data_IF_747628057013
#
_entry.id   IF_747628057013
#
_cell.length_a   1.000
_cell.length_b   1.000
_cell.length_c   1.000
_cell.angle_alpha   90.00
_cell.angle_beta   90.00
_cell.angle_gamma   90.00
#
_symmetry.space_group_name_H-M   'P 1'
#
loop_
_entity.id
_entity.type
_entity.pdbx_description
1 polymer ?
#
# COMPACT_ATOMS: atom_id res chain seq x y z
N UNK A 1 9.35 -18.11 -9.57
CA UNK A 1 7.80 -18.30 -10.30
C UNK A 1 8.33 -16.92 -11.33
N UNK A 2 8.30 -16.59 -12.54
CA UNK A 2 8.48 -15.88 -13.77
C UNK A 2 7.50 -14.98 -13.99
N UNK A 3 7.86 -13.76 -13.62
CA UNK A 3 6.45 -12.29 -13.82
C UNK A 3 6.41 -12.70 -15.01
N UNK A 4 5.02 -12.66 -15.86
CA UNK A 4 4.22 -12.98 -16.73
C UNK A 4 3.88 -11.52 -17.50
N UNK A 5 3.55 -10.98 -18.39
CA UNK A 5 2.59 -9.74 -19.05
C UNK A 5 1.19 -10.17 -18.62
N UNK A 6 0.43 -9.58 -18.23
CA UNK A 6 -1.00 -9.11 -17.75
C UNK A 6 -1.20 -10.06 -16.27
N UNK A 7 -0.18 -10.42 -15.52
CA UNK A 7 0.12 -10.59 -14.09
C UNK A 7 -0.57 -9.62 -13.64
N UNK A 8 -1.24 -9.96 -12.06
CA UNK A 8 -1.44 -8.79 -11.38
C UNK A 8 -0.95 -8.54 -10.47
N UNK A 9 -0.44 -7.41 -9.97
CA UNK A 9 0.36 -7.04 -9.30
C UNK A 9 0.19 -6.25 -8.40
N UNK A 10 0.36 -5.83 -7.21
CA UNK A 10 0.25 -4.68 -6.25
C UNK A 10 0.69 -3.54 -6.83
N UNK A 11 0.34 -2.53 -6.51
CA UNK A 11 1.38 -1.54 -6.85
C UNK A 11 0.55 -0.34 -6.00
N UNK A 12 0.89 1.01 -5.83
CA UNK A 12 0.50 2.46 -5.50
C UNK A 12 -0.04 3.15 -6.87
N UNK A 13 -1.35 3.34 -7.11
CA UNK A 13 -1.62 4.09 -7.80
C UNK A 13 -1.89 5.50 -8.04
N UNK A 14 -0.49 6.43 -8.73
CA UNK A 14 -0.70 7.85 -8.60
C UNK A 14 -1.63 8.58 -8.52
N UNK A 15 -2.66 8.27 -9.62
CA UNK A 15 -4.00 8.74 -9.82
C UNK A 15 -5.06 8.57 -9.08
N UNK A 16 -5.26 7.38 -8.26
CA UNK A 16 -6.38 6.42 -7.01
C UNK A 16 -5.96 6.88 -5.54
N UNK A 17 -4.31 7.28 -5.86
CA UNK A 17 -3.62 7.45 -4.47
C UNK A 17 -3.75 7.12 -3.48
N UNK A 18 -3.99 5.25 -3.86
CA UNK A 18 -3.77 4.23 -3.20
C UNK A 18 -3.13 2.79 -3.72
N UNK A 19 -2.70 1.91 -2.96
CA UNK A 19 -2.26 0.50 -3.08
C UNK A 19 -3.60 -0.15 -3.83
N UNK A 20 -3.70 -0.61 -4.94
CA UNK A 20 -4.57 -1.14 -5.71
C UNK A 20 -4.13 -2.20 -6.76
N UNK A 21 -4.66 -3.30 -6.93
CA UNK A 21 -4.04 -4.33 -7.98
C UNK A 21 -3.95 -3.82 -9.65
N UNK A 22 -3.03 -3.95 -10.12
CA UNK A 22 -2.72 -3.55 -11.35
C UNK A 22 -2.55 -4.27 -12.29
N UNK A 23 -2.74 -4.17 -13.84
CA UNK A 23 -1.71 -5.48 -14.34
C UNK A 23 -0.48 -5.03 -15.05
N UNK A 24 0.34 -6.09 -15.24
CA UNK A 24 1.93 -5.57 -15.55
C UNK A 24 1.56 -5.24 -17.25
N UNK A 25 2.17 -4.13 -17.74
CA UNK A 25 1.70 -3.83 -19.03
C UNK A 25 2.63 -4.26 -19.44
N UNK A 26 4.27 -4.25 -19.45
CA UNK A 26 5.27 -4.13 -19.62
C UNK A 26 6.38 -4.49 -18.85
N UNK A 27 7.59 -5.82 -19.32
CA UNK A 27 8.66 -6.17 -18.74
C UNK A 27 10.04 -5.38 -19.26
N UNK A 28 10.95 -5.05 -18.42
CA UNK A 28 12.82 -4.49 -18.94
C UNK A 28 13.13 -5.50 -18.27
N UNK A 29 13.92 -6.28 -19.04
CA UNK A 29 15.15 -7.42 -18.14
C UNK A 29 14.93 -8.19 -17.68
N UNK A 30 13.01 -8.43 -17.48
CA UNK A 30 12.85 -9.58 -16.39
C UNK A 30 11.69 -8.71 -15.08
N UNK A 31 12.36 -7.65 -14.96
CA UNK A 31 11.58 -6.79 -13.83
C UNK A 31 10.57 -5.84 -14.81
N UNK A 32 9.21 -5.65 -13.52
CA UNK A 32 8.13 -4.92 -14.07
C UNK A 32 8.46 -3.59 -14.42
N UNK A 33 8.22 -3.27 -15.71
CA UNK A 33 8.71 -1.50 -15.71
C UNK A 33 7.59 -0.91 -15.77
N UNK A 34 6.53 -0.90 -16.61
CA UNK A 34 5.18 -0.52 -15.88
C UNK A 34 3.61 -1.01 -15.83
N UNK A 35 3.08 -0.60 -15.48
CA UNK A 35 1.51 -1.15 -14.85
C UNK A 35 0.62 -0.21 -15.04
N UNK A 36 -0.64 -1.00 -15.12
CA UNK A 36 -1.99 -0.34 -15.74
C UNK A 36 -2.97 -0.79 -14.35
N UNK A 37 -3.48 0.49 -13.95
CA UNK A 37 -4.67 0.37 -12.77
C UNK A 37 -5.51 -0.69 -13.08
N UNK A 38 -6.18 -1.61 -12.36
CA UNK A 38 -7.05 -1.83 -12.94
C UNK A 38 -8.83 -1.37 -12.36
N UNK A 39 -8.74 -0.26 -11.38
CA UNK A 39 -9.52 0.45 -10.80
C UNK A 39 -9.83 1.72 -11.96
N UNK A 40 -8.65 2.08 -12.30
CA UNK A 40 -8.85 3.91 -12.86
C UNK A 40 -8.51 3.51 -14.18
N UNK A 41 -7.52 2.45 -14.77
CA UNK A 41 -7.00 2.20 -16.01
C UNK A 41 -6.09 3.08 -16.24
N UNK A 42 -5.43 3.36 -15.67
CA UNK A 42 -4.53 4.69 -15.73
C UNK A 42 -2.74 3.93 -15.78
N UNK A 43 -1.68 4.23 -16.59
CA UNK A 43 -0.66 3.36 -17.12
C UNK A 43 0.33 4.33 -16.15
N UNK A 44 1.03 3.96 -15.25
CA UNK A 44 2.60 4.75 -14.93
C UNK A 44 3.28 3.41 -14.68
N UNK A 45 4.77 4.17 -14.06
CA UNK A 45 5.80 3.38 -13.74
C UNK A 45 5.77 2.46 -12.76
N UNK A 46 5.97 1.36 -12.60
CA UNK A 46 5.65 0.41 -11.17
C UNK A 46 6.79 0.88 -10.13
N UNK A 47 6.28 1.45 -8.87
CA UNK A 47 6.97 1.94 -7.72
C UNK A 47 6.92 1.31 -6.74
N UNK A 48 6.89 -0.10 -6.78
CA UNK A 48 6.89 -1.40 -5.81
C UNK A 48 6.40 -0.86 -4.69
N UNK A 49 4.97 -0.56 -4.68
CA UNK A 49 4.22 -0.23 -3.69
C UNK A 49 4.91 0.83 -2.65
N UNK A 50 5.99 1.69 -3.21
CA UNK A 50 5.98 2.94 -2.50
C UNK A 50 5.40 3.90 -2.78
N UNK A 51 4.60 4.44 -1.93
CA UNK A 51 4.23 6.09 -2.00
C UNK A 51 4.98 6.72 -2.58
N UNK A 52 4.89 7.85 -3.60
CA UNK A 52 6.32 9.04 -3.66
C UNK A 52 5.63 9.61 -2.77
N UNK A 53 6.57 10.70 -2.53
CA UNK A 53 7.12 11.34 -1.29
C UNK A 53 6.12 12.38 -1.52
N UNK A 54 5.04 13.47 -0.58
CA UNK A 54 4.15 14.19 -0.90
C UNK A 54 5.61 15.13 -1.41
N UNK A 55 4.76 16.28 -1.83
CA UNK A 55 5.50 17.87 -1.92
C UNK A 55 5.52 18.70 -0.66
N UNK A 56 5.05 18.22 0.92
CA UNK A 56 5.21 18.57 1.72
C UNK A 56 6.78 18.14 2.64
N UNK A 57 6.50 16.92 2.06
CA UNK A 57 7.96 16.12 2.61
C UNK A 57 9.11 16.04 1.64
N UNK A 58 9.39 16.54 0.68
CA UNK A 58 9.72 17.21 -0.31
C UNK A 58 10.54 18.67 0.26
N UNK A 59 9.48 19.53 0.82
CA UNK A 59 9.82 20.95 1.19
C UNK A 59 10.45 20.53 2.46
N UNK A 60 10.00 19.76 3.16
CA UNK A 60 10.88 19.80 5.10
C UNK A 60 11.83 19.12 4.93
N UNK A 61 12.25 18.55 3.41
CA UNK A 61 13.56 17.77 3.56
C UNK A 61 14.74 18.55 3.11
N UNK A 62 13.83 19.44 2.24
CA UNK A 62 14.87 20.80 1.61
C UNK A 62 15.10 22.16 2.83
N UNK A 63 14.23 22.30 3.77
CA UNK A 63 14.30 22.80 5.06
C UNK A 63 15.43 22.07 5.64
N UNK A 64 15.47 21.01 6.37
CA UNK A 64 16.31 20.03 6.96
C UNK A 64 17.31 20.08 6.62
N UNK A 65 17.75 19.53 5.36
CA UNK A 65 18.83 20.11 4.58
C UNK A 65 19.87 21.21 4.31
N UNK A 66 19.10 22.16 4.82
CA UNK A 66 19.32 23.34 4.77
C UNK A 66 19.85 24.50 5.96
N UNK A 67 18.82 23.40 7.01
CA UNK A 67 19.63 23.72 8.80
C UNK A 67 20.84 22.69 8.78
N UNK A 68 20.61 21.82 8.09
CA UNK A 68 22.39 20.89 8.64
C UNK A 68 23.16 21.36 7.78
N UNK A 69 23.16 22.09 6.85
CA UNK A 69 24.43 22.63 6.48
C UNK A 69 24.78 23.87 6.86
N UNK A 70 24.16 24.95 8.02
CA UNK A 70 23.78 26.10 8.71
C UNK A 70 24.83 25.55 10.20
N UNK A 71 23.94 24.30 10.52
CA UNK A 71 24.75 23.78 11.77
C UNK A 71 25.02 22.23 11.53
N UNK A 72 26.24 21.47 11.64
CA UNK A 72 26.69 20.39 11.58
C UNK A 72 26.04 19.62 13.00
N UNK A 73 26.25 20.75 13.97
CA UNK A 73 26.94 20.18 15.58
C UNK A 73 25.40 19.72 15.76
N UNK A 74 24.11 20.38 15.59
CA UNK A 74 22.73 20.19 15.93
C UNK A 74 21.72 19.03 15.74
N UNK A 75 22.92 18.02 14.72
CA UNK A 75 22.01 17.32 14.56
C UNK A 75 21.97 16.03 15.21
N UNK A 76 23.38 15.93 15.91
CA UNK A 76 24.23 14.58 16.61
C UNK A 76 22.91 14.11 17.82
N UNK A 77 22.91 15.93 18.37
CA UNK A 77 22.34 15.82 20.16
C UNK A 77 20.84 14.91 20.31
N UNK A 78 20.44 15.40 18.61
CA UNK A 78 18.89 14.88 18.67
C UNK A 78 18.39 13.16 18.27
N UNK A 79 19.51 12.80 17.97
CA UNK A 79 19.79 11.56 17.74
C UNK A 79 20.02 10.56 18.60
N UNK A 80 20.38 10.75 19.27
CA UNK A 80 20.79 9.96 20.42
C UNK A 80 19.81 9.83 21.39
N UNK A 81 18.84 10.98 21.81
CA UNK A 81 17.61 10.66 22.67
C UNK A 81 16.64 9.61 22.66
N UNK A 82 16.46 8.94 21.12
CA UNK A 82 15.39 8.00 21.11
C UNK A 82 15.73 6.72 21.11
N UNK A 83 17.20 6.15 21.78
CA UNK A 83 17.53 4.90 22.09
C UNK A 83 17.78 4.62 23.39
N UNK A 84 17.19 5.51 24.36
CA UNK A 84 17.18 4.87 25.73
C UNK A 84 16.15 5.08 26.03
N UNK A 85 14.86 4.30 26.06
CA UNK A 85 13.90 3.99 27.15
C UNK A 85 13.06 2.38 26.74
N UNK A 86 12.72 1.08 27.73
CA UNK A 86 13.37 0.28 27.20
C UNK A 86 12.26 -0.94 27.26
N UNK A 87 13.17 -1.49 26.34
CA UNK A 87 12.85 -3.24 26.35
C UNK A 87 12.29 -3.54 27.35
N UNK A 88 10.90 -3.99 28.28
CA UNK A 88 10.95 -4.60 28.85
C UNK A 88 9.25 -5.64 28.83
N UNK A 89 10.19 -7.04 29.24
CA UNK A 89 9.44 -8.26 28.59
C UNK A 89 8.04 -8.31 29.51
N UNK A 90 6.94 -8.67 29.04
CA UNK A 90 5.62 -9.81 29.78
C UNK A 90 5.31 -10.56 28.21
N UNK A 91 5.53 -11.75 28.45
CA UNK A 91 5.15 -13.04 27.89
C UNK A 91 3.60 -13.51 28.55
N UNK A 92 2.56 -14.25 27.68
CA UNK A 92 1.56 -15.24 28.35
C UNK A 92 0.46 -14.55 28.71
N UNK A 93 -0.92 -14.27 27.69
CA UNK A 93 -1.97 -15.56 28.01
C UNK A 93 -2.32 -15.49 26.92
N UNK A 94 -2.83 -16.51 26.02
CA UNK A 94 -4.19 -16.59 25.09
C UNK A 94 -4.83 -17.19 26.47
N UNK A 95 -6.27 -16.66 25.68
CA UNK A 95 -7.11 -18.20 25.33
C UNK A 95 -8.01 -18.12 24.09
N UNK A 96 -7.75 -19.05 23.60
CA UNK A 96 -9.16 -19.91 22.50
C UNK A 96 -10.48 -19.56 22.92
N UNK A 97 -10.75 -18.68 21.92
CA UNK A 97 -11.98 -18.90 21.31
C UNK A 97 -12.63 -19.63 20.09
N UNK A 98 -12.53 -20.60 19.60
CA UNK A 98 -12.84 -21.09 18.01
C UNK A 98 -14.58 -20.92 18.43
N UNK A 99 -15.00 -20.21 17.44
CA UNK A 99 -16.43 -21.55 16.48
C UNK A 99 -16.32 -20.78 15.15
N UNK A 100 -15.80 -21.85 14.17
CA UNK A 100 -16.08 -22.09 12.70
C UNK A 100 -17.34 -22.18 12.23
N UNK A 101 -17.22 -21.63 11.59
CA UNK A 101 -18.68 -22.17 10.22
C UNK A 101 -19.97 -22.49 10.47
N UNK A 102 -20.40 -21.78 9.54
CA UNK A 102 -21.45 -22.40 8.10
C UNK A 102 -22.40 -21.91 7.43
N UNK A 103 -21.91 -21.78 5.70
CA UNK A 103 -22.79 -21.31 5.38
C UNK A 103 -24.34 -21.83 5.37
N UNK A 104 -25.59 -20.83 4.83
CA UNK A 104 -26.77 -21.49 4.25
C UNK A 104 -27.16 -20.59 2.95
N UNK A 105 -26.75 -21.17 1.64
CA UNK A 105 -27.44 -20.42 0.68
C UNK A 105 -29.34 -20.71 0.88
N UNK A 106 -29.92 -19.78 0.30
CA UNK A 106 -31.19 -19.97 -0.51
C UNK A 106 -31.66 -19.33 -1.66
N UNK A 107 -32.13 -20.29 -2.37
CA UNK A 107 -32.71 -19.93 -3.84
C UNK A 107 -33.99 -19.85 -4.29
N UNK A 108 -34.31 -18.90 -5.23
CA UNK A 108 -35.64 -18.39 -5.71
C UNK A 108 -37.09 -18.21 -5.34
N UNK A 109 -37.80 -17.37 -5.19
CA UNK A 109 -39.34 -17.87 -6.20
C UNK A 109 -39.51 -15.94 -6.42
N UNK A 110 -39.80 -16.40 -8.09
CA UNK A 110 -40.57 -14.75 -8.76
C UNK A 110 -41.60 -14.83 -7.93
N UNK A 111 -42.22 -13.30 -8.26
CA UNK A 111 -43.42 -12.86 -8.94
C UNK A 111 -43.47 -11.87 -9.72
N UNK A 112 -43.96 -11.95 -10.96
CA UNK A 112 -44.53 -11.08 -11.99
C UNK A 112 -45.38 -10.14 -11.40
N UNK A 113 -44.63 -9.08 -11.85
CA UNK A 113 -45.96 -7.68 -12.28
C UNK A 113 -46.13 -7.70 -13.62
N UNK A 114 -47.14 -7.50 -13.81
CA UNK A 114 -48.18 -7.10 -15.12
C UNK A 114 -47.83 -6.01 -15.83
N UNK A 115 -47.34 -5.92 -17.22
CA UNK A 115 -47.99 -4.92 -18.39
C UNK A 115 -49.06 -4.24 -17.81
N UNK A 116 -48.93 -3.00 -17.82
CA UNK A 116 -50.01 -2.48 -17.75
C UNK A 116 -50.16 -1.32 -19.26
N UNK A 117 -51.05 -1.38 -19.91
CA UNK A 117 -51.18 -0.82 -21.36
C UNK A 117 -51.08 0.75 -21.51
#
# INVERSE_FOLDING_TARGET
METRLGDVIDDYCIKCRRLTNHSVVSLMEGEVAKVRCRSCYHEHLYLREIAPPSRKDLKKAELLAAAARENPEAGVDALLAEVEAPVSAEAEAVPDVVVAETEATATKAGKARSRKA
#
